data_IF_219841380477
#
_entry.id   IF_219841380477
#
_cell.length_a   1.000
_cell.length_b   1.000
_cell.length_c   1.000
_cell.angle_alpha   90.00
_cell.angle_beta   90.00
_cell.angle_gamma   90.00
#
_symmetry.space_group_name_H-M   'P 1'
#
loop_
_entity.id
_entity.type
_entity.pdbx_description
1 polymer ?
#
# COMPACT_ATOMS: atom_id res chain seq x y z
N UNK A 1 30.17 21.85 -7.51
CA UNK A 1 30.67 20.46 -7.10
C UNK A 1 30.41 20.24 -5.86
N UNK A 2 29.51 19.04 -6.08
CA UNK A 2 29.07 17.94 -5.96
C UNK A 2 29.64 17.11 -4.15
N UNK A 3 28.82 17.42 -3.39
CA UNK A 3 28.65 16.73 -2.22
C UNK A 3 27.42 16.60 -1.30
N UNK A 4 26.55 16.25 -2.05
CA UNK A 4 25.20 15.75 -1.12
C UNK A 4 24.73 14.48 -1.97
N UNK A 5 25.07 13.81 -3.05
CA UNK A 5 24.31 12.64 -2.58
C UNK A 5 24.75 11.54 -2.43
N UNK A 6 25.82 11.06 -1.82
CA UNK A 6 26.18 10.14 -0.71
C UNK A 6 25.98 10.03 0.72
N UNK A 7 24.83 10.85 1.13
CA UNK A 7 24.19 10.80 2.68
C UNK A 7 22.96 9.98 2.64
N UNK A 8 22.73 9.88 1.43
CA UNK A 8 21.64 9.31 1.50
C UNK A 8 20.85 8.13 0.90
N UNK A 9 22.17 7.64 0.08
CA UNK A 9 22.64 6.15 -0.44
C UNK A 9 22.87 5.49 0.78
N UNK A 10 23.99 5.78 1.83
CA UNK A 10 24.12 5.21 3.11
C UNK A 10 23.77 4.99 4.23
N UNK A 11 22.62 5.74 4.02
CA UNK A 11 21.19 5.43 4.95
C UNK A 11 20.16 4.60 4.69
N UNK A 12 20.00 4.49 3.64
CA UNK A 12 18.89 4.00 2.60
C UNK A 12 19.66 1.73 2.67
N UNK A 13 21.35 2.04 2.93
CA UNK A 13 21.99 0.97 2.85
C UNK A 13 21.56 0.00 4.12
N UNK A 14 21.63 0.63 5.43
CA UNK A 14 21.19 0.44 6.31
C UNK A 14 20.17 -0.34 7.04
N UNK A 15 18.90 0.53 6.28
CA UNK A 15 17.66 -0.49 6.18
C UNK A 15 17.23 -1.73 5.33
N UNK A 16 18.42 -1.44 4.36
CA UNK A 16 18.22 -2.69 3.13
C UNK A 16 19.12 -3.83 3.49
N UNK A 17 20.20 -3.29 4.83
CA UNK A 17 20.70 -4.53 5.66
C UNK A 17 20.14 -5.50 6.69
N UNK A 18 19.05 -4.99 6.69
CA UNK A 18 18.32 -5.62 8.06
C UNK A 18 17.84 -7.14 7.35
N UNK A 19 17.90 -7.46 6.24
CA UNK A 19 17.38 -8.47 5.26
C UNK A 19 18.53 -9.90 5.20
N UNK A 20 19.86 -9.28 5.70
CA UNK A 20 21.29 -9.84 5.38
C UNK A 20 21.06 -11.59 6.44
N UNK A 21 20.08 -11.49 7.34
CA UNK A 21 20.01 -12.88 8.10
C UNK A 21 19.04 -13.71 7.52
N UNK A 22 19.42 -15.20 8.11
CA UNK A 22 18.57 -16.45 7.52
C UNK A 22 17.53 -16.37 8.40
N UNK A 23 16.76 -15.01 8.79
CA UNK A 23 15.65 -15.26 9.63
C UNK A 23 14.43 -14.36 8.71
N UNK A 24 13.71 -15.39 8.44
CA UNK A 24 12.49 -15.55 7.12
C UNK A 24 11.40 -14.39 7.50
N UNK A 25 11.60 -14.13 8.95
CA UNK A 25 10.63 -12.95 9.26
C UNK A 25 11.20 -11.64 8.83
N UNK A 26 12.35 -11.10 9.02
CA UNK A 26 12.81 -9.48 8.45
C UNK A 26 13.04 -9.98 6.87
N UNK A 27 12.90 -10.99 6.39
CA UNK A 27 13.21 -10.92 4.69
C UNK A 27 11.67 -10.55 4.09
N UNK A 28 11.12 -11.25 4.68
CA UNK A 28 9.51 -10.83 4.54
C UNK A 28 9.08 -9.50 4.69
N UNK A 29 9.53 -8.86 5.79
CA UNK A 29 9.20 -7.48 6.46
C UNK A 29 9.77 -6.57 5.07
N UNK A 30 11.62 -7.41 5.04
CA UNK A 30 12.15 -6.45 4.27
C UNK A 30 11.66 -6.47 2.87
N UNK A 31 10.68 -7.18 2.20
CA UNK A 31 9.92 -7.48 0.92
C UNK A 31 9.13 -6.49 1.23
N UNK A 32 8.09 -6.59 2.05
CA UNK A 32 7.01 -5.50 1.89
C UNK A 32 7.07 -4.06 2.55
N UNK A 33 8.29 -3.95 3.14
CA UNK A 33 8.64 -2.55 3.66
C UNK A 33 8.96 -2.00 1.79
N UNK A 34 10.16 -2.63 1.59
CA UNK A 34 10.67 -2.30 0.18
C UNK A 34 9.50 -1.91 -1.25
N UNK A 35 8.35 -2.69 -1.12
CA UNK A 35 7.05 -2.58 -1.95
C UNK A 35 6.62 -1.38 -1.25
N UNK A 36 6.71 -1.19 -0.25
CA UNK A 36 6.09 0.13 0.08
C UNK A 36 6.60 1.22 -0.24
N UNK A 37 7.55 1.40 0.02
CA UNK A 37 8.47 2.31 -0.75
C UNK A 37 8.29 2.51 -2.17
N UNK A 38 8.68 1.62 -3.39
CA UNK A 38 8.29 1.39 -4.66
C UNK A 38 6.94 2.27 -4.94
N UNK A 39 5.97 1.84 -4.14
CA UNK A 39 4.63 2.17 -4.45
C UNK A 39 4.65 3.87 -4.30
N UNK A 40 4.85 4.50 -2.32
CA UNK A 40 5.23 5.52 -2.40
C UNK A 40 6.54 6.40 -3.21
N UNK A 41 7.22 5.72 -3.99
CA UNK A 41 7.82 6.84 -5.00
C UNK A 41 7.16 6.77 -6.29
N UNK A 42 6.25 6.27 -6.70
CA UNK A 42 4.73 5.80 -7.52
C UNK A 42 3.94 7.06 -7.39
N UNK A 43 3.71 6.73 -6.61
CA UNK A 43 2.05 7.98 -6.41
C UNK A 43 2.49 8.51 -5.46
N UNK A 44 2.02 10.08 -6.45
CA UNK A 44 2.03 11.38 -5.67
C UNK A 44 0.66 11.13 -4.45
N UNK A 45 0.79 12.22 -3.96
CA UNK A 45 -0.47 12.48 -3.10
C UNK A 45 -2.05 12.57 -3.34
N UNK A 46 -3.01 11.71 -2.70
CA UNK A 46 -4.29 11.91 -2.39
C UNK A 46 -4.94 13.26 -2.13
N UNK A 47 -5.96 13.52 -1.95
CA UNK A 47 -6.46 14.68 -0.78
C UNK A 47 -6.56 14.35 0.34
N UNK A 48 -6.84 13.26 0.68
CA UNK A 48 -6.99 12.88 2.17
C UNK A 48 -5.42 12.48 2.64
N UNK A 49 -4.78 12.41 1.99
CA UNK A 49 -3.60 12.20 2.69
C UNK A 49 -2.53 13.54 3.23
N UNK A 50 -3.11 14.43 2.11
CA UNK A 50 -2.60 15.86 2.33
C UNK A 50 -3.24 16.28 3.83
N UNK A 51 -4.76 16.22 3.56
CA UNK A 51 -5.57 16.87 4.71
C UNK A 51 -5.13 15.83 6.17
N UNK A 52 -4.83 14.75 6.00
CA UNK A 52 -4.40 14.20 7.32
C UNK A 52 -3.21 14.47 7.67
N UNK A 53 -2.16 15.19 6.88
CA UNK A 53 -0.53 15.51 7.24
C UNK A 53 -0.94 16.98 7.64
N UNK A 54 -1.91 17.84 7.38
CA UNK A 54 -2.08 19.29 7.66
C UNK A 54 -3.05 19.13 9.33
N UNK A 55 -3.62 18.15 9.50
CA UNK A 55 -4.17 17.87 10.93
C UNK A 55 -2.96 17.83 11.93
N UNK A 56 -2.48 18.77 12.68
CA UNK A 56 -1.70 18.44 13.79
C UNK A 56 -2.19 17.77 14.75
N UNK A 57 -3.12 17.08 14.99
CA UNK A 57 -4.13 15.64 15.79
C UNK A 57 -4.03 14.52 15.43
N UNK A 58 -3.91 14.28 13.96
CA UNK A 58 -3.89 13.30 13.60
C UNK A 58 -2.54 11.54 14.20
N UNK A 59 -2.92 11.23 14.62
CA UNK A 59 -1.67 10.13 15.12
C UNK A 59 -1.39 8.85 14.02
N UNK A 60 -1.94 9.37 12.81
CA UNK A 60 -1.97 8.27 11.79
C UNK A 60 -1.30 8.34 10.85
N UNK A 61 -0.25 9.56 10.60
CA UNK A 61 1.06 9.36 9.78
C UNK A 61 2.18 9.79 10.48
N UNK A 62 3.42 9.67 10.44
CA UNK A 62 4.21 10.03 10.68
C UNK A 62 5.16 11.28 10.62
N UNK A 63 5.34 12.66 12.02
CA UNK A 63 5.79 13.56 11.33
C UNK A 63 6.34 13.49 10.11
N UNK A 64 8.10 13.12 9.66
CA UNK A 64 8.38 12.70 8.36
C UNK A 64 7.62 12.74 7.42
N UNK A 65 6.64 11.81 7.51
CA UNK A 65 5.81 11.68 6.35
C UNK A 65 5.04 13.03 6.07
N UNK A 66 3.86 13.07 7.21
CA UNK A 66 3.35 14.71 6.99
C UNK A 66 4.07 15.58 6.37
N UNK A 67 5.75 16.21 6.78
CA UNK A 67 6.18 16.71 6.06
C UNK A 67 6.79 16.63 4.70
N UNK A 68 6.83 15.58 4.49
CA UNK A 68 7.16 14.83 2.73
C UNK A 68 5.73 15.52 1.55
N UNK A 69 4.60 15.10 2.64
CA UNK A 69 3.30 15.63 1.98
C UNK A 69 3.15 16.50 1.99
N UNK A 70 3.23 17.76 3.05
CA UNK A 70 2.93 19.01 3.13
C UNK A 70 3.80 20.26 1.55
N UNK A 71 5.57 19.16 1.51
CA UNK A 71 6.55 19.70 0.85
C UNK A 71 5.80 19.64 -0.55
N UNK A 72 5.58 18.45 -0.80
CA UNK A 72 5.52 17.82 -2.67
C UNK A 72 4.49 18.48 -2.55
N UNK A 73 2.73 18.54 -1.92
CA UNK A 73 2.17 19.20 -2.36
C UNK A 73 2.18 20.85 -2.25
N UNK A 74 2.77 21.43 -2.04
CA UNK A 74 3.15 22.87 -2.02
C UNK A 74 4.38 22.79 -3.43
N UNK A 75 5.18 21.57 -3.53
CA UNK A 75 5.64 22.22 -4.93
C UNK A 75 5.13 21.50 -5.94
N UNK A 76 4.05 20.74 -6.12
CA UNK A 76 3.67 20.24 -7.59
C UNK A 76 2.18 21.07 -7.70
N UNK A 77 2.07 21.61 -6.64
CA UNK A 77 0.44 22.62 -6.43
C UNK A 77 0.59 23.89 -5.65
N UNK A 78 1.78 24.46 -6.02
CA UNK A 78 1.94 25.39 -5.22
C UNK A 78 0.80 26.85 -4.96
N UNK A 79 0.14 27.12 -5.89
CA UNK A 79 -1.60 27.19 -5.65
C UNK A 79 -2.58 27.20 -5.56
N UNK A 80 -3.72 27.04 -4.77
CA UNK A 80 -5.03 26.19 -4.79
C UNK A 80 -4.89 24.52 -4.65
N UNK A 81 -3.47 24.49 -3.76
CA UNK A 81 -3.07 23.04 -3.78
C UNK A 81 -4.54 22.03 -2.99
N UNK A 82 -5.25 22.25 -2.42
CA UNK A 82 -6.56 21.32 -1.83
C UNK A 82 -7.65 21.22 -2.95
N UNK A 83 -7.79 22.32 -3.39
CA UNK A 83 -8.66 22.31 -4.75
C UNK A 83 -8.29 21.70 -5.83
N UNK A 84 -6.45 21.52 -6.40
CA UNK A 84 -6.29 20.80 -7.31
C UNK A 84 -6.21 18.84 -7.02
N UNK A 85 -5.89 18.90 -5.84
CA UNK A 85 -5.98 17.72 -5.34
C UNK A 85 -7.34 16.79 -5.50
N UNK A 86 -8.58 17.55 -5.04
CA UNK A 86 -10.04 17.15 -4.82
C UNK A 86 -10.30 17.31 -6.09
N UNK A 87 -10.10 18.09 -7.29
CA UNK A 87 -10.13 17.86 -8.65
C UNK A 87 -9.45 16.37 -9.11
N UNK A 88 -8.14 16.24 -8.76
CA UNK A 88 -7.68 14.87 -9.27
C UNK A 88 -8.34 13.73 -8.55
N UNK A 89 -8.80 13.87 -7.64
CA UNK A 89 -9.42 12.54 -6.72
C UNK A 89 -10.48 12.24 -7.54
N UNK A 90 -11.80 13.63 -7.44
CA UNK A 90 -12.69 13.59 -8.36
C UNK A 90 -12.65 13.36 -9.84
N UNK A 91 -11.99 13.66 -10.34
CA UNK A 91 -11.88 13.64 -11.93
C UNK A 91 -11.11 12.10 -12.49
N UNK A 92 -10.46 11.47 -11.42
CA UNK A 92 -9.57 10.62 -11.97
C UNK A 92 -9.68 9.07 -11.30
N UNK A 93 -10.09 9.07 -9.70
CA UNK A 93 -10.21 8.61 -9.03
C UNK A 93 -11.68 7.89 -9.22
N UNK A 94 -12.75 8.66 -8.66
CA UNK A 94 -13.80 8.42 -7.88
C UNK A 94 -14.76 8.56 -8.93
N UNK A 95 -14.44 8.99 -10.72
CA UNK A 95 -15.26 9.14 -11.55
C UNK A 95 -15.69 7.74 -12.24
N UNK A 96 -16.29 7.08 -12.28
CA UNK A 96 -16.96 5.66 -13.12
C UNK A 96 -16.71 6.33 -14.33
N UNK A 97 -15.62 5.24 -14.96
CA UNK A 97 -15.71 5.40 -16.39
C UNK A 97 -16.69 5.07 -17.93
N UNK A 98 -17.79 4.62 -17.29
CA UNK A 98 -18.19 4.23 -18.66
C UNK A 98 -19.68 5.79 -18.46
N UNK A 99 -19.48 5.76 -16.77
CA UNK A 99 -21.16 6.87 -16.82
C UNK A 99 -20.23 8.44 -16.43
N UNK A 100 -19.59 8.50 -16.13
CA UNK A 100 -19.17 9.60 -14.94
C UNK A 100 -19.46 9.73 -13.71
N UNK A 101 -19.92 9.06 -13.15
CA UNK A 101 -20.65 9.20 -11.88
C UNK A 101 -19.89 9.30 -10.58
N UNK A 102 -19.69 10.34 -9.76
CA UNK A 102 -18.98 9.99 -8.95
C UNK A 102 -19.21 9.12 -7.63
N UNK A 103 -18.61 7.62 -7.82
CA UNK A 103 -18.53 6.89 -6.86
C UNK A 103 -16.85 6.45 -6.11
N UNK A 104 -16.42 5.73 -4.70
CA UNK A 104 -15.69 5.21 -4.10
C UNK A 104 -15.18 4.20 -5.18
N UNK A 105 -13.65 3.90 -5.20
CA UNK A 105 -13.34 2.40 -5.81
C UNK A 105 -13.46 1.57 -5.30
N UNK A 106 -14.67 1.49 -4.06
CA UNK A 106 -14.74 0.13 -3.04
C UNK A 106 -15.70 0.22 -3.89
N UNK A 107 -16.53 0.63 -4.95
CA UNK A 107 -17.82 -0.33 -5.12
C UNK A 107 -17.90 0.09 -7.14
N UNK A 108 -16.57 0.01 -7.47
CA UNK A 108 -16.32 -0.66 -8.96
C UNK A 108 -16.01 -2.19 -9.14
N UNK A 109 -16.61 -2.40 -10.34
CA UNK A 109 -16.60 -3.91 -10.71
C UNK A 109 -16.00 -4.03 -11.74
N UNK A 110 -15.25 -5.19 -11.92
CA UNK A 110 -14.60 -5.69 -13.15
C UNK A 110 -13.64 -4.79 -13.76
N UNK A 111 -14.03 -4.32 -15.38
CA UNK A 111 -13.48 -3.54 -15.79
C UNK A 111 -13.67 -1.83 -15.36
N UNK A 112 -14.26 -1.75 -14.48
CA UNK A 112 -14.33 0.03 -13.70
C UNK A 112 -12.75 -0.44 -12.82
N UNK A 113 -12.53 -1.06 -12.08
CA UNK A 113 -11.60 -1.18 -11.14
C UNK A 113 -10.01 -1.37 -11.90
N UNK A 114 -10.19 -2.13 -13.38
CA UNK A 114 -8.53 -1.73 -14.16
C UNK A 114 -8.67 -0.51 -14.33
N UNK A 115 -10.21 0.32 -15.37
CA UNK A 115 -9.92 1.56 -15.72
C UNK A 115 -9.69 2.52 -14.88
N UNK A 116 -9.98 2.24 -13.22
CA UNK A 116 -9.27 3.11 -12.80
C UNK A 116 -7.92 2.81 -11.99
N UNK A 117 -7.66 1.69 -12.34
CA UNK A 117 -6.05 1.34 -11.86
C UNK A 117 -5.25 2.40 -12.69
N UNK A 118 -5.57 2.41 -14.05
CA UNK A 118 -4.65 2.93 -15.19
C UNK A 118 -4.66 4.27 -15.04
N UNK A 119 -5.71 4.67 -14.77
CA UNK A 119 -6.31 6.47 -14.54
C UNK A 119 -5.29 6.98 -13.41
N UNK A 120 -4.91 5.90 -12.16
CA UNK A 120 -4.21 6.43 -11.25
C UNK A 120 -2.22 6.17 -11.27
N UNK A 121 -1.66 4.75 -12.29
CA UNK A 121 -1.01 4.71 -13.13
C UNK A 121 -0.70 6.03 -13.69
N UNK A 122 -1.16 6.40 -14.85
CA UNK A 122 -0.62 6.90 -15.74
C UNK A 122 -0.60 8.35 -15.27
N UNK A 123 -1.42 9.03 -13.68
CA UNK A 123 -1.40 10.39 -13.34
C UNK A 123 -0.39 9.85 -12.18
N UNK A 124 0.37 9.47 -11.58
CA UNK A 124 0.88 8.92 -10.64
C UNK A 124 0.33 9.53 -9.43
N UNK A 125 -1.08 9.08 -9.22
CA UNK A 125 -2.27 9.91 -8.46
C UNK A 125 -2.70 8.84 -7.42
N UNK A 126 -2.82 8.73 -6.49
CA UNK A 126 -3.74 7.67 -6.24
C UNK A 126 -4.41 7.80 -4.75
N UNK A 127 -5.53 7.57 -3.68
CA UNK A 127 -5.90 7.77 -2.87
C UNK A 127 -5.88 5.99 -1.99
N UNK A 128 -5.85 6.14 -0.57
CA UNK A 128 -6.11 4.84 -0.38
C UNK A 128 -6.56 3.54 -0.02
N UNK A 129 -7.86 3.66 -1.36
CA UNK A 129 -8.26 2.80 -1.75
C UNK A 129 -7.44 2.10 -2.79
N UNK A 130 -7.03 2.83 -3.67
CA UNK A 130 -6.26 2.62 -5.04
C UNK A 130 -4.79 1.96 -4.78
N UNK A 131 -3.76 3.15 -3.76
CA UNK A 131 -2.97 2.30 -2.96
C UNK A 131 -2.59 1.05 -2.52
N UNK A 132 -4.08 0.43 -1.80
CA UNK A 132 -4.25 -0.30 -1.19
C UNK A 132 -4.13 -1.60 -1.97
N UNK A 133 -5.24 -1.38 -3.18
CA UNK A 133 -5.09 -2.44 -3.90
C UNK A 133 -3.55 -2.36 -5.11
N UNK A 134 -2.77 -1.76 -5.50
CA UNK A 134 -1.48 -1.28 -6.14
C UNK A 134 -0.95 -2.18 -5.07
N UNK A 135 -0.70 -1.91 -3.55
CA UNK A 135 0.15 -2.82 -2.88
C UNK A 135 -0.52 -4.24 -3.06
N UNK A 136 -1.52 -5.18 -2.67
CA UNK A 136 -2.06 -6.11 -2.96
C UNK A 136 -2.19 -6.87 -4.02
N UNK A 137 -1.97 -5.77 -5.13
CA UNK A 137 -1.46 -6.96 -6.46
C UNK A 137 -0.23 -7.46 -6.52
N UNK A 138 0.66 -6.33 -5.78
CA UNK A 138 2.43 -6.67 -5.62
C UNK A 138 2.26 -8.33 -4.73
N UNK A 139 1.77 -7.81 -3.68
CA UNK A 139 2.04 -9.01 -2.47
C UNK A 139 1.43 -10.20 -2.82
N UNK A 140 0.22 -10.59 -3.62
CA UNK A 140 -0.73 -11.22 -4.09
C UNK A 140 0.52 -11.68 -5.22
N UNK A 141 1.41 -11.13 -6.01
CA UNK A 141 2.01 -11.86 -7.14
C UNK A 141 3.39 -12.57 -6.35
N UNK A 142 4.12 -11.94 -5.15
CA UNK A 142 4.69 -12.34 -4.92
C UNK A 142 4.47 -13.60 -3.89
N UNK A 143 3.69 -14.07 -3.59
CA UNK A 143 2.35 -15.36 -3.32
C UNK A 143 1.97 -15.35 -2.16
N UNK A 144 1.76 -13.97 -1.42
CA UNK A 144 1.04 -13.70 0.16
C UNK A 144 -0.79 -14.00 -0.12
N UNK A 145 -1.23 -15.10 -0.53
CA UNK A 145 -2.54 -15.09 -1.36
C UNK A 145 -3.73 -14.82 0.04
N UNK A 146 -2.94 -15.22 0.95
CA UNK A 146 -4.42 -14.89 2.49
C UNK A 146 -4.17 -13.98 2.95
N UNK A 147 -4.83 -12.74 2.28
CA UNK A 147 -4.26 -11.71 2.67
C UNK A 147 -5.83 -11.09 2.31
N UNK A 148 -6.48 -9.66 3.39
CA UNK A 148 -7.66 -9.18 3.16
C UNK A 148 -7.10 -7.54 2.64
N UNK A 149 -7.79 -7.12 1.62
CA UNK A 149 -7.81 -5.35 1.48
C UNK A 149 -9.13 -4.74 2.70
N UNK A 150 -8.89 -4.25 3.92
CA UNK A 150 -9.38 -3.57 5.05
C UNK A 150 -10.38 -2.30 4.26
N UNK A 151 -10.84 -1.40 4.85
CA UNK A 151 -11.25 -0.61 4.64
C UNK A 151 -11.88 0.00 5.85
N UNK A 152 -11.43 1.26 6.54
CA UNK A 152 -12.03 1.78 7.98
C UNK A 152 -12.19 2.82 7.48
N UNK A 153 -13.72 3.09 7.70
CA UNK A 153 -14.43 4.12 7.56
C UNK A 153 -14.50 5.13 8.61
N UNK A 154 -14.10 4.96 9.64
CA UNK A 154 -13.55 5.53 10.73
C UNK A 154 -12.86 6.94 10.78
N UNK A 155 -11.65 6.29 9.79
CA UNK A 155 -10.58 7.25 9.82
C UNK A 155 -10.20 7.49 8.18
N UNK A 156 -11.02 6.82 7.22
CA UNK A 156 -10.98 6.81 5.80
C UNK A 156 -9.79 6.26 5.14
N UNK A 157 -9.46 5.27 5.90
CA UNK A 157 -8.16 4.53 5.99
C UNK A 157 -8.17 3.22 5.00
N UNK A 158 -7.54 2.62 4.50
CA UNK A 158 -6.93 1.63 3.81
C UNK A 158 -5.85 0.68 3.93
N UNK A 159 -6.13 -0.59 4.50
CA UNK A 159 -4.53 -0.93 4.66
C UNK A 159 -5.22 -2.77 4.04
N UNK A 160 -3.43 -3.55 4.07
CA UNK A 160 -3.94 -4.80 4.05
C UNK A 160 -3.62 -5.71 5.29
N UNK A 161 -4.43 -6.44 5.37
CA UNK A 161 -4.38 -7.44 6.32
C UNK A 161 -4.04 -8.31 6.03
N UNK A 162 -2.94 -9.15 6.60
CA UNK A 162 -2.64 -10.64 6.55
C UNK A 162 -2.76 -11.82 7.34
N UNK A 163 -3.43 -12.61 7.22
CA UNK A 163 -4.02 -13.93 8.42
C UNK A 163 -2.48 -13.89 9.24
N UNK A 164 -3.30 -15.12 10.15
CA UNK A 164 -2.15 -15.58 11.11
C UNK A 164 -1.62 -16.19 10.45
N UNK A 165 0.02 -16.70 10.74
CA UNK A 165 1.05 -17.04 9.98
C UNK A 165 2.10 -17.82 11.17
N UNK A 166 2.82 -18.72 10.71
CA UNK A 166 3.99 -19.07 11.78
C UNK A 166 5.00 -17.71 11.93
N UNK A 167 5.03 -16.72 10.76
CA UNK A 167 5.88 -15.42 11.52
C UNK A 167 5.10 -14.29 12.20
N UNK A 168 3.91 -14.91 11.62
CA UNK A 168 2.85 -13.82 12.47
C UNK A 168 2.09 -14.24 13.25
N UNK A 169 1.84 -14.45 14.51
CA UNK A 169 0.82 -15.80 15.23
C UNK A 169 -0.73 -14.81 15.25
N UNK A 170 -0.39 -13.64 15.28
CA UNK A 170 -1.80 -13.09 15.17
C UNK A 170 -2.31 -12.23 13.99
N UNK A 171 -1.79 -12.46 13.05
CA UNK A 171 -1.72 -11.65 11.79
C UNK A 171 -0.73 -10.49 11.53
N UNK A 172 -0.74 -9.55 10.84
CA UNK A 172 -0.08 -8.72 10.45
C UNK A 172 -0.91 -7.37 9.38
N UNK A 173 -0.97 -6.31 9.61
CA UNK A 173 -1.26 -4.89 8.82
C UNK A 173 0.02 -4.65 8.07
N UNK A 174 -0.43 -4.45 6.50
CA UNK A 174 0.69 -3.50 5.82
C UNK A 174 -0.22 -2.20 5.19
N UNK A 175 0.64 -1.33 5.90
CA UNK A 175 -0.01 -0.07 5.50
C UNK A 175 0.94 0.52 4.56
N UNK A 176 0.23 0.71 3.38
CA UNK A 176 0.83 0.97 1.88
C UNK A 176 0.97 2.69 2.04
N UNK A 177 0.46 3.22 2.49
CA UNK A 177 -0.28 4.73 2.59
C UNK A 177 0.91 6.10 3.19
N UNK A 178 1.40 5.47 4.75
CA UNK A 178 1.60 5.68 5.63
C UNK A 178 3.48 5.39 5.37
N UNK A 179 3.75 4.38 4.64
CA UNK A 179 5.24 3.90 5.01
C UNK A 179 5.30 3.22 6.00
N UNK A 180 4.41 3.15 7.02
CA UNK A 180 4.60 2.43 8.20
C UNK A 180 4.83 0.66 7.74
N UNK A 181 5.82 0.09 8.24
CA UNK A 181 5.82 -1.02 7.73
C UNK A 181 4.93 -2.03 8.60
N UNK A 182 5.38 -3.65 7.97
CA UNK A 182 4.77 -4.55 8.65
C UNK A 182 4.60 -4.72 9.90
N UNK A 183 3.27 -4.39 10.43
CA UNK A 183 2.91 -4.80 11.43
C UNK A 183 2.64 -5.52 12.43
N UNK A 184 2.94 -6.34 13.23
CA UNK A 184 2.47 -7.43 13.84
C UNK A 184 1.11 -7.00 14.59
N UNK A 185 0.21 -7.73 14.71
CA UNK A 185 -1.24 -7.66 15.85
C UNK A 185 -0.53 -7.71 16.92
N UNK A 186 -0.66 -6.39 17.68
CA UNK A 186 -1.54 -7.37 19.44
C UNK A 186 -2.76 -8.29 19.65
N UNK A 187 -3.09 -8.53 20.49
CA UNK A 187 -4.39 -9.11 20.66
C UNK A 187 -5.56 -8.06 20.55
N UNK A 188 -5.65 -7.58 20.80
CA UNK A 188 -6.71 -6.26 20.72
C UNK A 188 -7.02 -5.69 19.36
N UNK A 189 -5.96 -5.75 18.83
CA UNK A 189 -5.90 -5.07 16.82
C UNK A 189 -6.72 -6.43 16.66
N UNK A 190 -6.09 -7.83 16.77
CA UNK A 190 -6.59 -8.97 15.87
C UNK A 190 -8.17 -8.91 16.11
N UNK A 191 -8.49 -8.54 17.71
CA UNK A 191 -9.69 -9.15 18.23
C UNK A 191 -10.69 -7.76 16.97
N UNK A 192 -10.23 -6.77 16.96
CA UNK A 192 -11.27 -5.38 16.19
C UNK A 192 -11.19 -5.82 14.88
N UNK A 193 -10.20 -6.29 14.34
CA UNK A 193 -10.53 -6.80 12.94
C UNK A 193 -11.18 -8.00 12.78
N UNK A 194 -11.05 -9.51 13.64
CA UNK A 194 -12.00 -10.83 13.26
C UNK A 194 -13.59 -9.92 13.67
N UNK A 195 -13.80 -8.81 14.94
CA UNK A 195 -15.38 -8.63 14.95
C UNK A 195 -16.15 -7.89 14.44
N UNK A 196 -15.71 -7.57 13.07
CA UNK A 196 -15.88 -6.02 12.46
C UNK A 196 -16.82 -4.93 13.30
N UNK A 197 -15.64 -3.97 13.83
CA UNK A 197 -15.96 -2.93 14.17
C UNK A 197 -16.96 -2.50 13.16
N UNK A 198 -17.78 -1.66 13.18
CA UNK A 198 -18.80 -1.30 12.32
C UNK A 198 -19.07 -0.65 11.39
N UNK A 199 -17.17 -0.26 11.43
CA UNK A 199 -16.81 0.93 10.68
C UNK A 199 -15.87 0.06 9.60
N UNK A 200 -15.33 -1.22 9.81
CA UNK A 200 -14.54 -1.94 9.28
C UNK A 200 -15.11 -2.93 8.18
N UNK A 201 -14.58 -2.57 7.20
CA UNK A 201 -15.08 -3.80 6.14
C UNK A 201 -14.03 -3.78 5.09
N UNK A 202 -14.05 -5.50 4.31
CA UNK A 202 -13.94 -5.89 3.47
C UNK A 202 -14.10 -5.34 2.02
N UNK A 203 -13.73 -4.84 1.21
CA UNK A 203 -14.01 -4.45 -0.19
C UNK A 203 -14.41 -5.84 -1.38
N UNK A 204 -15.19 -6.42 -0.98
CA UNK A 204 -15.36 -8.00 -1.65
C UNK A 204 -15.19 -8.01 -2.95
N UNK A 205 -15.66 -7.18 -3.90
CA UNK A 205 -15.00 -6.74 -5.48
C UNK A 205 -13.83 -6.54 -5.65
N UNK A 206 -12.98 -5.23 -4.63
CA UNK A 206 -11.42 -5.30 -5.30
C UNK A 206 -11.21 -6.88 -4.90
N UNK A 207 -11.44 -7.61 -3.75
CA UNK A 207 -10.89 -8.67 -3.58
C UNK A 207 -11.00 -10.06 -4.40
N UNK A 208 -12.24 -10.36 -4.96
CA UNK A 208 -12.51 -10.98 -6.33
C UNK A 208 -11.93 -10.50 -7.96
N UNK A 209 -12.10 -8.94 -7.77
CA UNK A 209 -11.01 -8.01 -8.77
C UNK A 209 -9.30 -8.87 -9.05
N UNK A 210 -9.13 -8.28 -7.59
CA UNK A 210 -7.65 -8.88 -7.08
C UNK A 210 -7.33 -10.38 -7.71
N UNK A 211 -8.28 -11.60 -7.00
CA UNK A 211 -7.90 -12.77 -7.34
C UNK A 211 -7.63 -12.95 -8.96
N UNK A 212 -8.11 -12.34 -9.56
CA UNK A 212 -8.58 -12.82 -11.00
C UNK A 212 -7.49 -11.85 -12.39
N UNK A 213 -7.26 -10.66 -11.81
CA UNK A 213 -6.49 -10.09 -12.49
C UNK A 213 -5.04 -9.51 -11.96
N UNK A 214 -4.55 -9.80 -11.16
CA UNK A 214 -3.15 -9.57 -10.14
C UNK A 214 -1.94 -9.77 -11.09
N UNK A 215 -1.84 -11.03 -11.74
CA UNK A 215 -0.52 -11.35 -12.19
C UNK A 215 -0.39 -10.63 -13.47
N UNK A 216 -1.43 -10.08 -14.13
CA UNK A 216 -1.83 -9.25 -15.22
C UNK A 216 -1.26 -7.73 -15.16
N UNK A 217 -1.84 -7.10 -13.54
CA UNK A 217 -1.20 -5.99 -13.55
C UNK A 217 -0.44 -5.37 -12.86
N UNK A 218 0.24 -7.23 -12.39
CA UNK A 218 1.52 -6.49 -11.51
C UNK A 218 3.02 -6.03 -12.07
N UNK A 219 3.48 -5.04 -11.91
CA UNK A 219 4.46 -4.51 -12.08
C UNK A 219 5.85 -5.73 -11.92
N UNK A 220 6.24 -6.59 -13.15
CA UNK A 220 7.20 -7.73 -13.61
C UNK A 220 8.33 -6.83 -12.74
N UNK A 221 8.90 -5.88 -13.58
CA UNK A 221 10.20 -5.23 -12.77
C UNK A 221 10.53 -5.08 -11.67
N UNK A 222 9.12 -4.73 -10.40
CA UNK A 222 9.39 -4.79 -9.02
C UNK A 222 8.95 -5.37 -8.44
N UNK A 223 8.39 -6.81 -8.95
CA UNK A 223 8.37 -8.23 -8.40
C UNK A 223 9.41 -8.89 -8.69
N UNK A 224 10.48 -8.68 -10.03
CA UNK A 224 11.61 -9.57 -9.86
C UNK A 224 12.75 -8.65 -8.96
N UNK A 225 12.71 -7.33 -9.01
CA UNK A 225 13.82 -6.71 -8.06
C UNK A 225 13.71 -6.98 -6.45
N UNK A 226 12.51 -6.90 -5.72
CA UNK A 226 11.93 -7.63 -4.53
C UNK A 226 12.79 -9.02 -4.26
N UNK A 227 12.28 -9.85 -5.09
CA UNK A 227 12.51 -11.52 -5.17
C UNK A 227 14.16 -11.42 -5.41
N UNK A 228 14.75 -10.80 -6.04
CA UNK A 228 16.25 -10.89 -6.59
C UNK A 228 16.69 -10.10 -4.82
N UNK A 229 16.33 -9.41 -4.41
CA UNK A 229 17.24 -8.70 -3.01
C UNK A 229 16.71 -9.15 -1.62
N UNK A 230 15.05 -9.45 -1.85
CA UNK A 230 14.81 -10.47 -0.68
C UNK A 230 14.74 -12.06 -0.58
N UNK A 231 14.69 -12.44 -1.49
CA UNK A 231 14.10 -13.98 -2.00
C UNK A 231 15.09 -14.54 -2.99
N UNK A 232 16.98 -14.28 -2.92
CA UNK A 232 17.63 -14.68 -3.69
C UNK A 232 17.58 -16.38 -3.64
N UNK A 233 17.59 -17.08 -5.21
CA UNK A 233 17.58 -18.29 -5.22
C UNK A 233 16.54 -19.07 -4.92
N UNK A 234 15.03 -18.24 -4.40
CA UNK A 234 14.25 -18.88 -4.34
C UNK A 234 13.46 -18.92 -5.82
N UNK A 235 13.28 -19.66 -6.11
CA UNK A 235 12.63 -19.53 -7.85
C UNK A 235 11.36 -19.41 -7.88
N UNK A 236 10.42 -18.98 -9.27
CA UNK A 236 9.21 -18.40 -9.19
C UNK A 236 7.89 -19.06 -8.32
N UNK A 237 7.89 -20.18 -7.79
CA UNK A 237 6.80 -20.61 -7.17
C UNK A 237 7.07 -19.25 -5.62
N UNK A 238 5.21 -19.57 -5.66
CA UNK A 238 4.93 -18.87 -4.98
C UNK A 238 5.42 -18.64 -3.06
N UNK A 239 5.50 -17.91 -2.43
CA UNK A 239 6.37 -17.57 -1.19
C UNK A 239 5.25 -18.16 -0.26
N UNK A 240 4.15 -19.28 -0.65
CA UNK A 240 2.93 -19.83 0.32
C UNK A 240 3.49 -20.80 1.33
N UNK A 241 5.20 -21.09 0.73
CA UNK A 241 5.60 -22.13 1.85
C UNK A 241 6.02 -21.00 2.80
N UNK A 242 6.47 -19.67 3.00
CA UNK A 242 6.80 -19.02 3.67
C UNK A 242 5.96 -18.43 4.79
N UNK A 243 5.18 -18.37 4.66
CA UNK A 243 3.30 -17.96 4.94
C UNK A 243 2.48 -19.00 5.25
N UNK A 244 2.74 -19.65 6.30
CA UNK A 244 2.01 -21.19 6.48
C UNK A 244 0.78 -20.97 7.34
N UNK A 245 -0.11 -21.00 7.24
CA UNK A 245 -1.45 -20.73 7.64
C UNK A 245 -0.95 -21.45 9.28
N UNK A 246 -1.63 -20.50 10.61
CA UNK A 246 -1.83 -21.32 11.33
C UNK A 246 -3.47 -22.31 11.28
N UNK A 247 -2.80 -23.40 11.86
CA UNK A 247 -3.89 -24.64 12.26
C UNK A 247 -4.98 -24.45 13.33
#
# INVERSE_FOLDING_TARGET
MRFIKTGVIVLLCFYATIGLGNDQKKQVEGALNYLSVLIQQKYQLSTTGYQTAMNKKGTFITRKRGEQYTSMAKKVYPNQTLKKLAMLQKDYINKLPETGELLSPHHFVGNQLSAALERVREKNFANCEMQALEAAIHIYVLGFKNMAIISNKAISHNYLLLEPTTLWPKGAIVDPWTGYDVREFNFYQRNRYKHYAKEISVPQNMMDWLKKNARTYANKKWIREIRRKFFPGKGPRPLKSILIPKK
#
